data_IF_223380569646
#
_entry.id   IF_223380569646
#
_cell.length_a   1.000
_cell.length_b   1.000
_cell.length_c   1.000
_cell.angle_alpha   90.00
_cell.angle_beta   90.00
_cell.angle_gamma   90.00
#
_symmetry.space_group_name_H-M   'P 1'
#
loop_
_entity.id
_entity.type
_entity.pdbx_description
1 polymer ?
#
# COMPACT_ATOMS: atom_id res chain seq x y z
N UNK A 1 13.30 4.72 9.95
CA UNK A 1 14.82 4.78 10.24
C UNK A 1 14.58 3.81 11.77
N UNK A 2 13.91 3.82 12.71
CA UNK A 2 13.21 3.25 13.90
C UNK A 2 13.05 2.31 13.39
N UNK A 3 12.34 1.45 12.75
CA UNK A 3 11.76 0.43 12.14
C UNK A 3 12.64 -1.28 12.16
N UNK A 4 14.39 -0.19 11.46
CA UNK A 4 15.06 -1.11 10.33
C UNK A 4 15.95 -1.48 11.45
N UNK A 5 16.11 -0.62 11.79
CA UNK A 5 17.18 -0.27 13.34
C UNK A 5 17.28 -1.45 14.26
N UNK A 6 15.81 -1.42 15.00
CA UNK A 6 14.85 -2.51 15.57
C UNK A 6 14.96 -4.04 14.83
N UNK A 7 14.93 -4.12 13.59
CA UNK A 7 15.11 -5.17 12.79
C UNK A 7 16.42 -5.62 13.29
N UNK A 8 17.55 -5.06 12.84
CA UNK A 8 19.28 -4.99 13.10
C UNK A 8 19.54 -5.59 14.09
N UNK A 9 18.76 -5.17 15.26
CA UNK A 9 18.64 -5.28 17.04
C UNK A 9 18.38 -6.91 16.97
N UNK A 10 17.66 -7.64 16.00
CA UNK A 10 17.19 -8.81 16.52
C UNK A 10 15.54 -8.49 17.11
N UNK A 11 15.01 -7.73 16.97
CA UNK A 11 13.31 -7.80 17.42
C UNK A 11 12.52 -7.94 16.07
N UNK A 12 11.63 -9.31 16.76
CA UNK A 12 10.74 -10.09 15.74
C UNK A 12 10.04 -8.90 15.25
N UNK A 13 9.42 -9.46 13.63
CA UNK A 13 8.34 -8.45 13.18
C UNK A 13 6.95 -8.92 14.25
N UNK A 14 7.04 -9.79 14.64
CA UNK A 14 5.75 -9.83 15.71
C UNK A 14 5.83 -8.74 16.62
N UNK A 15 7.04 -8.72 17.04
CA UNK A 15 7.26 -7.56 18.55
C UNK A 15 6.93 -6.02 17.78
N UNK A 16 7.27 -6.10 16.47
CA UNK A 16 7.34 -4.54 15.54
C UNK A 16 6.04 -4.19 15.50
N UNK A 17 4.94 -5.64 15.25
CA UNK A 17 3.59 -5.36 14.82
C UNK A 17 2.89 -5.02 16.09
N UNK A 18 3.11 -5.79 17.27
CA UNK A 18 3.03 -5.25 18.84
C UNK A 18 2.69 -3.96 19.20
N UNK A 19 3.92 -3.54 18.65
CA UNK A 19 4.27 -2.02 19.07
C UNK A 19 3.89 -0.85 18.11
N UNK A 20 2.87 -1.14 17.29
CA UNK A 20 2.16 -0.37 16.14
C UNK A 20 3.21 0.23 15.07
N UNK A 21 4.28 -0.91 14.45
CA UNK A 21 5.36 -1.32 13.55
C UNK A 21 4.71 -1.72 12.73
N UNK A 22 5.72 -1.84 11.78
CA UNK A 22 5.03 -2.95 10.41
C UNK A 22 4.29 -2.32 9.41
N UNK A 23 3.30 -3.09 9.46
CA UNK A 23 2.35 -2.39 8.25
C UNK A 23 1.28 -1.72 8.80
N UNK A 24 1.32 -1.86 10.08
CA UNK A 24 0.36 -1.04 10.82
C UNK A 24 0.30 0.63 10.61
N UNK A 25 1.81 0.68 10.38
CA UNK A 25 2.13 1.94 10.37
C UNK A 25 2.22 2.68 8.62
N UNK A 26 2.70 1.67 8.21
CA UNK A 26 2.55 2.28 6.69
C UNK A 26 1.49 2.66 6.25
N UNK A 27 0.34 1.81 6.84
CA UNK A 27 -1.34 1.72 6.74
C UNK A 27 -1.89 3.12 7.05
N UNK A 28 -1.48 3.42 8.04
CA UNK A 28 -1.86 4.85 8.65
C UNK A 28 -0.67 6.38 7.68
N UNK A 29 0.58 5.92 7.28
CA UNK A 29 0.75 6.72 6.94
C UNK A 29 0.41 6.86 5.23
N UNK A 30 -0.40 5.66 4.98
CA UNK A 30 -1.08 5.67 3.60
C UNK A 30 -2.09 6.40 3.53
N UNK A 31 -3.08 6.43 4.86
CA UNK A 31 -4.47 6.82 4.81
C UNK A 31 -4.46 8.38 5.38
N UNK A 32 -3.55 8.70 5.86
CA UNK A 32 -3.05 10.37 5.95
C UNK A 32 -2.85 11.44 4.91
N UNK A 33 -1.79 10.34 4.12
CA UNK A 33 -1.14 11.17 2.59
C UNK A 33 -2.48 11.01 1.39
N UNK A 34 -2.18 12.45 1.52
CA UNK A 34 -3.07 12.85 -0.17
C UNK A 34 -2.86 12.26 -1.42
N UNK A 35 -3.65 12.35 -2.46
CA UNK A 35 -2.79 11.69 -3.98
C UNK A 35 -1.14 12.43 -4.04
N UNK A 36 -1.19 13.94 -3.95
CA UNK A 36 -0.10 14.59 -4.39
C UNK A 36 1.40 14.20 -3.96
N UNK A 37 0.98 13.90 -2.47
CA UNK A 37 1.95 13.47 -1.46
C UNK A 37 2.58 11.76 -1.82
N UNK A 38 1.42 10.92 -2.77
CA UNK A 38 1.51 9.61 -2.66
C UNK A 38 2.06 9.06 -4.20
N UNK A 39 1.61 10.02 -5.29
CA UNK A 39 2.29 10.63 -6.39
C UNK A 39 3.52 11.10 -6.74
N UNK A 40 4.13 11.82 -5.51
CA UNK A 40 5.21 12.59 -5.38
C UNK A 40 6.45 11.59 -5.36
N UNK A 41 6.25 10.81 -4.08
CA UNK A 41 6.94 9.57 -3.70
C UNK A 41 6.94 8.51 -4.14
N UNK A 42 6.09 8.16 -4.99
CA UNK A 42 5.88 6.75 -5.70
C UNK A 42 7.17 7.35 -7.08
N UNK A 43 6.64 8.62 -7.69
CA UNK A 43 7.57 8.59 -8.77
C UNK A 43 9.00 9.02 -8.83
N UNK A 44 9.01 9.46 -7.74
CA UNK A 44 10.68 9.57 -6.52
C UNK A 44 11.13 7.85 -6.52
N UNK A 45 10.54 6.80 -6.79
CA UNK A 45 10.57 5.61 -6.50
C UNK A 45 11.28 4.98 -7.86
N UNK A 46 10.04 5.63 -8.98
CA UNK A 46 10.21 4.81 -10.99
C UNK A 46 11.24 5.36 -10.87
N UNK A 47 11.74 6.79 -10.42
CA UNK A 47 12.96 7.62 -11.48
C UNK A 47 14.23 6.75 -11.23
N UNK A 48 14.13 6.56 -9.60
CA UNK A 48 14.99 5.40 -9.63
C UNK A 48 15.51 4.30 -9.64
N UNK A 49 14.16 3.12 -10.16
CA UNK A 49 14.23 2.11 -10.76
C UNK A 49 14.51 2.64 -12.44
N UNK A 50 13.62 3.02 -12.68
CA UNK A 50 14.18 3.74 -14.53
C UNK A 50 15.71 3.90 -14.68
N UNK A 51 16.36 4.56 -13.74
CA UNK A 51 17.95 4.75 -13.78
C UNK A 51 18.55 3.54 -14.03
N UNK A 52 18.06 2.49 -13.18
CA UNK A 52 19.00 1.03 -13.20
C UNK A 52 18.22 -0.02 -14.68
N UNK A 53 17.20 0.98 -15.56
CA UNK A 53 17.14 0.21 -16.87
C UNK A 53 15.61 -0.51 -16.28
N UNK A 54 15.03 0.10 -15.12
CA UNK A 54 13.66 -1.03 -15.51
C UNK A 54 12.75 -0.25 -16.26
N UNK A 55 11.97 -0.80 -16.99
CA UNK A 55 11.22 -0.31 -17.79
C UNK A 55 9.60 -0.73 -17.57
N UNK A 56 9.32 -1.43 -16.82
CA UNK A 56 8.05 -2.08 -16.73
C UNK A 56 8.00 -2.80 -15.27
N UNK A 57 6.82 -2.07 -14.73
CA UNK A 57 7.17 -2.45 -12.96
C UNK A 57 5.25 -3.03 -12.51
N UNK A 58 5.24 -4.00 -11.65
CA UNK A 58 3.68 -4.11 -10.84
C UNK A 58 4.11 -3.18 -9.54
N UNK A 59 2.92 -2.73 -9.41
CA UNK A 59 2.40 -1.48 -8.61
C UNK A 59 1.25 -2.34 -7.85
N UNK A 60 1.25 -2.72 -6.01
CA UNK A 60 0.21 -3.42 -5.84
C UNK A 60 -0.61 -2.53 -4.96
N UNK A 61 -1.94 -1.77 -4.53
CA UNK A 61 -2.30 -1.61 -3.47
C UNK A 61 -2.08 -2.40 -2.09
N UNK A 62 -2.82 -2.27 -1.02
CA UNK A 62 -2.75 -2.84 0.14
C UNK A 62 -2.32 -2.46 1.32
N UNK A 63 -2.18 -0.83 0.77
CA UNK A 63 -2.12 0.06 2.30
C UNK A 63 -3.48 0.81 2.75
N UNK A 64 -4.09 0.75 1.85
CA UNK A 64 -5.72 1.39 2.36
C UNK A 64 -6.05 0.58 3.31
N UNK A 65 -6.55 -0.52 3.25
CA UNK A 65 -6.90 -1.94 4.16
C UNK A 65 -8.79 -1.51 4.32
N UNK A 66 -8.74 -0.20 3.39
CA UNK A 66 -10.37 0.60 3.34
C UNK A 66 -10.77 0.91 2.20
N UNK A 67 -11.44 1.07 1.59
CA UNK A 67 -12.41 1.10 0.27
C UNK A 67 -11.73 2.92 -0.35
N UNK A 68 -11.86 3.47 0.70
CA UNK A 68 -11.48 4.77 0.07
C UNK A 68 -9.73 5.05 -0.37
N UNK A 69 -9.22 4.49 0.32
CA UNK A 69 -7.69 4.38 0.57
C UNK A 69 -7.28 3.24 -0.50
N UNK A 70 -7.89 2.01 -1.07
CA UNK A 70 -7.57 1.01 -2.09
C UNK A 70 -8.01 1.89 -3.22
N UNK A 71 -8.81 2.92 -3.43
CA UNK A 71 -9.69 3.55 -4.57
C UNK A 71 -8.28 4.79 -5.00
N UNK A 72 -8.29 5.38 -3.76
CA UNK A 72 -7.01 6.09 -3.65
C UNK A 72 -5.72 5.53 -4.75
N UNK A 73 -5.15 4.61 -3.76
CA UNK A 73 -4.18 4.19 -4.35
C UNK A 73 -4.08 3.34 -5.92
N UNK A 74 -5.40 2.81 -6.41
CA UNK A 74 -5.10 2.64 -7.58
C UNK A 74 -4.94 3.88 -8.69
N UNK A 75 -5.92 5.38 -8.02
CA UNK A 75 -5.79 6.26 -9.06
C UNK A 75 -4.76 7.10 -9.00
N UNK A 76 -3.78 7.16 -8.06
CA UNK A 76 -2.40 7.20 -8.39
C UNK A 76 -1.52 6.76 -9.17
N UNK A 77 -1.58 5.42 -9.04
CA UNK A 77 -0.74 4.50 -10.03
C UNK A 77 -1.25 4.85 -11.53
N UNK A 78 -2.60 4.85 -11.60
CA UNK A 78 -3.08 5.65 -12.94
C UNK A 78 -2.21 7.08 -13.20
N UNK A 79 -2.30 7.42 -12.13
CA UNK A 79 -1.56 8.93 -12.73
C UNK A 79 -0.47 8.81 -13.29
N UNK A 80 0.57 8.45 -12.32
CA UNK A 80 1.95 7.14 -12.57
C UNK A 80 1.87 6.88 -14.03
N UNK A 81 1.21 5.91 -14.25
CA UNK A 81 1.12 5.92 -15.64
C UNK A 81 0.88 6.50 -16.66
N UNK A 82 0.27 7.84 -16.61
CA UNK A 82 -0.24 9.17 -17.34
C UNK A 82 1.05 9.58 -17.37
N UNK A 83 1.76 9.69 -16.54
CA UNK A 83 2.86 10.53 -16.46
C UNK A 83 4.11 10.00 -16.31
N UNK A 84 4.64 8.63 -16.14
CA UNK A 84 6.01 8.42 -15.91
C UNK A 84 6.03 7.40 -17.61
N UNK A 85 7.70 7.46 -17.63
CA UNK A 85 8.07 6.62 -18.92
C UNK A 85 8.14 4.95 -18.69
N UNK A 86 8.15 4.71 -17.35
CA UNK A 86 7.55 3.28 -17.25
C UNK A 86 6.26 3.04 -17.13
N UNK A 87 6.12 1.70 -17.65
CA UNK A 87 4.64 0.95 -18.09
C UNK A 87 4.15 0.58 -16.75
N UNK A 88 3.20 0.64 -15.89
CA UNK A 88 3.09 0.39 -14.81
C UNK A 88 1.44 -0.75 -14.98
N UNK A 89 1.85 -1.87 -14.35
CA UNK A 89 0.51 -2.83 -13.89
C UNK A 89 0.16 -2.83 -12.61
N UNK A 90 -1.02 -2.71 -12.65
CA UNK A 90 -1.33 -2.23 -11.18
C UNK A 90 -2.24 -3.33 -10.52
N UNK A 91 -2.08 -4.11 -9.28
CA UNK A 91 -2.99 -5.09 -9.07
C UNK A 91 -3.74 -4.22 -7.83
N UNK A 92 -4.80 -4.72 -7.58
CA UNK A 92 -5.49 -4.91 -6.14
C UNK A 92 -5.17 -5.73 -5.29
N UNK A 93 -5.21 -5.49 -3.62
CA UNK A 93 -4.56 -6.59 -3.02
C UNK A 93 -5.25 -5.48 -1.20
N UNK A 94 -6.41 -5.63 -1.29
CA UNK A 94 -7.51 -5.10 -0.52
C UNK A 94 -7.68 -6.09 0.84
N UNK A 95 -7.37 -7.48 0.29
CA UNK A 95 -6.50 -8.70 1.66
C UNK A 95 -5.48 -8.89 2.14
N UNK A 96 -4.88 -7.53 1.75
CA UNK A 96 -3.62 -7.34 2.58
C UNK A 96 -3.10 -8.06 3.95
N UNK A 97 -3.82 -7.68 4.74
CA UNK A 97 -3.92 -7.98 6.30
C UNK A 97 -4.84 -7.30 6.50
N UNK A 98 -5.24 -8.03 7.98
CA UNK A 98 -6.83 -7.19 8.30
C UNK A 98 -6.47 -6.38 9.51
N UNK A 99 -7.54 -5.00 9.09
CA UNK A 99 -6.88 -3.45 9.87
C UNK A 99 -8.10 -3.72 11.02
N UNK A 100 -6.91 -2.93 11.88
CA UNK A 100 -7.29 -2.75 13.08
C UNK A 100 -8.38 -2.77 13.76
N UNK A 101 -9.32 -1.97 13.39
CA UNK A 101 -10.81 -1.99 13.15
C UNK A 101 -11.48 -3.49 12.85
N UNK A 102 -11.14 -4.38 11.83
CA UNK A 102 -11.73 -5.37 12.07
C UNK A 102 -11.03 -6.50 13.35
N UNK A 103 -10.20 -6.47 14.25
CA UNK A 103 -9.65 -7.63 14.79
C UNK A 103 -10.80 -8.26 15.55
N UNK A 104 -10.50 -9.51 15.43
CA UNK A 104 -11.19 -10.78 15.48
C UNK A 104 -12.66 -10.58 14.59
N UNK A 105 -13.00 -10.03 13.65
CA UNK A 105 -13.76 -10.02 12.69
C UNK A 105 -13.06 -10.18 10.97
N UNK A 106 -12.34 -11.24 10.90
CA UNK A 106 -11.64 -11.14 9.98
C UNK A 106 -12.70 -11.42 8.68
N UNK A 107 -13.99 -12.41 8.81
CA UNK A 107 -14.62 -12.68 7.48
C UNK A 107 -15.52 -11.33 7.61
N UNK A 108 -16.04 -10.44 8.29
CA UNK A 108 -16.53 -9.50 7.71
C UNK A 108 -15.75 -8.24 6.84
N UNK A 109 -14.25 -8.11 7.01
CA UNK A 109 -13.58 -7.82 6.79
C UNK A 109 -13.36 -8.54 4.95
N UNK A 110 -13.36 -9.51 5.09
CA UNK A 110 -13.84 -10.00 3.69
C UNK A 110 -14.41 -9.66 2.95
N UNK A 111 -15.89 -10.03 3.05
CA UNK A 111 -17.42 -9.45 3.02
C UNK A 111 -17.47 -7.90 3.01
N UNK A 112 -16.18 -7.07 2.84
CA UNK A 112 -16.39 -5.81 2.74
C UNK A 112 -15.39 -5.91 1.25
N UNK A 113 -14.12 -6.36 1.32
CA UNK A 113 -13.70 -6.97 0.24
C UNK A 113 -14.13 -7.54 -1.20
N UNK A 114 -14.90 -8.55 -0.97
CA UNK A 114 -16.08 -9.12 -2.05
C UNK A 114 -16.59 -8.23 -2.31
N UNK A 115 -17.86 -7.83 -1.57
CA UNK A 115 -18.85 -7.17 -2.26
C UNK A 115 -18.85 -5.89 -2.02
N UNK A 116 -17.83 -4.57 -1.68
CA UNK A 116 -17.84 -3.12 -1.52
C UNK A 116 -16.70 -2.77 -2.93
N UNK A 117 -15.49 -3.32 -2.44
CA UNK A 117 -14.28 -2.99 -3.01
C UNK A 117 -14.51 -4.08 -4.43
N UNK A 118 -14.20 -5.06 -4.20
CA UNK A 118 -13.87 -5.81 -5.72
C UNK A 118 -14.79 -5.14 -6.59
N UNK A 119 -16.18 -4.73 -6.42
CA UNK A 119 -16.97 -4.18 -7.60
C UNK A 119 -16.77 -2.85 -8.13
N UNK A 120 -15.82 -2.41 -7.25
CA UNK A 120 -15.48 -1.10 -7.95
C UNK A 120 -14.12 -0.24 -8.08
N UNK A 121 -13.40 -1.77 -8.51
CA UNK A 121 -11.81 -1.78 -8.77
C UNK A 121 -12.00 -2.48 -10.36
N UNK A 122 -13.36 -3.40 -10.73
CA UNK A 122 -12.94 -4.26 -11.76
C UNK A 122 -13.86 -3.33 -13.00
#
# INVERSE_FOLDING_TARGET
ATEFEQRLQGVSYQQIAEQGGGIASTVRATREADHETLFVNAKGRLNSLLREGVTTVESKTGYGLDTENELKLLEVNKLLAEHHPIDIHSTFLGAHALPPEYKGQADAYIDIVCDEMLPRVA
#
